data_IF_974307721787
#
_entry.id   IF_974307721787
#
_cell.length_a   1.000
_cell.length_b   1.000
_cell.length_c   1.000
_cell.angle_alpha   90.00
_cell.angle_beta   90.00
_cell.angle_gamma   90.00
#
_symmetry.space_group_name_H-M   'P 1'
#
loop_
_entity.id
_entity.type
_entity.pdbx_description
1 polymer ?
#
# COMPACT_ATOMS: atom_id res chain seq x y z
N UNK A 1 0.29 -13.67 10.49
CA UNK A 1 -0.14 -12.39 10.70
C UNK A 1 -1.33 -12.09 10.79
N UNK A 2 -1.78 -10.79 11.84
CA UNK A 2 -3.47 -10.15 11.45
C UNK A 2 -3.52 -8.82 10.98
N UNK A 3 -4.56 -9.34 9.39
CA UNK A 3 -4.75 -8.33 8.55
C UNK A 3 -5.84 -7.44 9.90
N UNK A 4 -5.31 -5.90 9.86
CA UNK A 4 -6.35 -5.44 10.77
C UNK A 4 -7.06 -4.90 9.19
N UNK A 5 -8.69 -5.30 8.87
CA UNK A 5 -9.68 -4.91 8.30
C UNK A 5 -10.18 -3.57 8.70
N UNK A 6 -10.06 -2.91 7.97
CA UNK A 6 -10.73 -1.60 8.40
C UNK A 6 -11.82 -1.68 7.35
N UNK A 7 -13.12 -1.49 7.26
CA UNK A 7 -14.18 -1.40 6.35
C UNK A 7 -13.96 -0.30 5.19
N UNK A 8 -14.22 -1.18 4.24
CA UNK A 8 -14.08 -0.74 3.30
C UNK A 8 -14.62 0.88 2.94
N UNK A 9 -14.62 1.32 1.98
CA UNK A 9 -15.35 2.35 1.41
C UNK A 9 -17.17 1.99 2.15
N UNK A 10 -17.74 2.85 2.35
CA UNK A 10 -19.24 3.04 2.70
C UNK A 10 -19.92 2.24 1.67
N UNK A 11 -20.57 0.75 2.12
CA UNK A 11 -21.21 0.33 0.71
C UNK A 11 -21.03 -0.62 0.01
N UNK A 12 -19.21 -1.26 0.53
CA UNK A 12 -18.34 -1.39 -0.69
C UNK A 12 -17.36 -2.75 0.15
N UNK A 13 -17.87 -3.98 0.16
CA UNK A 13 -16.82 -4.96 0.88
C UNK A 13 -15.84 -4.49 0.41
N UNK A 14 -14.46 -5.30 1.32
CA UNK A 14 -13.21 -4.95 1.09
C UNK A 14 -12.43 -6.57 1.88
N UNK A 15 -11.24 -6.69 1.12
CA UNK A 15 -11.33 -7.93 1.71
C UNK A 15 -9.31 -6.95 2.25
N UNK A 16 -9.05 -6.35 2.18
CA UNK A 16 -7.37 -5.84 2.86
C UNK A 16 -6.86 -5.76 1.93
N UNK A 17 -6.51 -6.50 0.69
CA UNK A 17 -5.84 -7.21 0.03
C UNK A 17 -4.81 -6.09 -1.12
N UNK A 18 -5.27 -4.81 -0.99
CA UNK A 18 -4.64 -3.96 -2.65
C UNK A 18 -3.48 -3.38 -2.14
N UNK A 19 -3.23 -3.69 -0.79
CA UNK A 19 -1.38 -2.86 -0.28
C UNK A 19 -0.89 -3.66 0.12
N UNK A 20 -1.37 -5.19 -0.48
CA UNK A 20 -0.08 -6.34 -0.05
C UNK A 20 0.10 -6.56 -1.62
N UNK A 21 -0.63 -6.62 -3.06
CA UNK A 21 -0.17 -6.86 -4.33
C UNK A 21 0.50 -5.32 -4.46
N UNK A 22 -0.03 -4.32 -3.53
CA UNK A 22 0.84 -3.25 -4.27
C UNK A 22 2.35 -3.29 -3.99
N UNK A 23 2.85 -3.78 -2.88
CA UNK A 23 3.50 -3.92 -1.86
C UNK A 23 4.92 -4.67 -3.25
N UNK A 24 4.47 -6.46 -3.17
CA UNK A 24 4.45 -7.43 -3.86
C UNK A 24 5.53 -6.87 -4.80
N UNK A 25 4.72 -6.11 -6.08
CA UNK A 25 4.83 -5.36 -7.35
C UNK A 25 5.93 -4.36 -7.08
N UNK A 26 5.74 -3.38 -6.21
CA UNK A 26 7.24 -2.85 -5.89
C UNK A 26 8.61 -3.33 -5.43
N UNK A 27 8.37 -4.26 -4.74
CA UNK A 27 9.04 -5.02 -4.65
C UNK A 27 9.94 -5.57 -5.67
N UNK A 28 9.11 -6.59 -6.86
CA UNK A 28 9.56 -7.14 -8.25
C UNK A 28 9.77 -6.28 -8.72
N UNK A 29 9.94 -4.99 -8.53
CA UNK A 29 10.48 -4.02 -9.27
C UNK A 29 11.62 -3.18 -8.50
N UNK A 30 12.04 -3.85 -8.03
CA UNK A 30 13.83 -3.41 -7.11
C UNK A 30 13.10 -2.36 -6.20
N UNK A 31 12.21 -1.87 -5.46
CA UNK A 31 11.09 -0.74 -5.57
C UNK A 31 11.02 -0.47 -3.65
N UNK A 32 11.19 0.10 -2.90
CA UNK A 32 10.08 -0.11 -1.90
C UNK A 32 8.83 0.73 -1.66
N UNK A 33 7.42 0.66 -0.62
CA UNK A 33 6.85 0.93 -0.03
C UNK A 33 6.91 1.93 1.20
N UNK A 34 6.21 2.87 1.26
CA UNK A 34 6.38 3.29 2.69
C UNK A 34 4.90 3.88 2.74
N UNK A 35 4.23 4.15 3.87
CA UNK A 35 2.93 4.86 4.38
C UNK A 35 3.39 5.98 5.89
N UNK A 36 2.99 6.77 5.47
CA UNK A 36 2.44 7.95 7.18
C UNK A 36 1.35 8.30 6.66
N UNK A 37 0.99 8.30 8.27
CA UNK A 37 -0.45 8.37 8.32
C UNK A 37 -0.29 9.32 9.63
N UNK A 38 -1.35 10.65 9.73
CA UNK A 38 -1.70 11.30 10.94
C UNK A 38 -3.27 11.35 11.33
N UNK A 39 -3.66 11.35 12.21
CA UNK A 39 -4.99 11.34 12.27
C UNK A 39 -5.68 12.75 12.34
N UNK A 40 -6.43 12.88 11.30
CA UNK A 40 -7.46 14.31 11.15
C UNK A 40 -6.57 14.69 9.94
N UNK A 41 -5.24 14.38 9.38
CA UNK A 41 -4.41 14.76 8.33
C UNK A 41 -4.28 13.81 7.32
N UNK A 42 -4.82 12.96 7.01
CA UNK A 42 -4.98 11.34 6.09
C UNK A 42 -3.60 10.67 5.94
N UNK A 43 -3.33 10.18 5.20
CA UNK A 43 -2.15 9.21 4.85
C UNK A 43 -1.85 9.62 3.57
N UNK A 44 -0.32 9.34 3.59
CA UNK A 44 0.49 9.58 2.68
C UNK A 44 1.45 8.25 1.99
N UNK A 45 1.24 7.77 1.23
CA UNK A 45 1.28 7.19 0.41
C UNK A 45 3.02 7.22 -0.23
N UNK A 46 4.36 6.72 0.23
CA UNK A 46 5.56 7.04 -0.65
C UNK A 46 5.97 5.96 -1.18
N UNK A 47 6.20 5.77 -2.98
CA UNK A 47 6.43 4.58 -3.79
C UNK A 47 7.82 5.11 -3.97
N UNK A 48 9.02 4.36 -4.09
CA UNK A 48 10.66 4.38 -5.00
C UNK A 48 10.56 2.93 -5.42
N UNK A 49 10.83 2.71 -6.45
CA UNK A 49 10.92 1.97 -8.00
C UNK A 49 12.68 2.07 -8.19
N UNK A 50 13.05 1.15 -8.31
CA UNK A 50 14.21 0.72 -8.56
C UNK A 50 14.76 1.30 -10.56
N UNK A 51 15.56 1.70 -10.88
CA UNK A 51 16.23 2.21 -12.22
C UNK A 51 16.07 0.96 -13.01
N UNK A 52 15.53 0.28 -14.32
CA UNK A 52 16.25 -0.86 -14.70
C UNK A 52 17.57 0.02 -15.90
N UNK A 53 18.33 0.20 -16.19
CA UNK A 53 18.97 0.03 -17.29
C UNK A 53 19.28 -1.16 -17.89
N UNK A 54 19.15 -0.69 -19.26
CA UNK A 54 19.36 -2.18 -20.35
C UNK A 54 20.91 -2.07 -20.67
#
# INVERSE_FOLDING_TARGET
EKVFGSSGTEGEESFGIGLQHVRKLVEELGGEISAKSSSGEGTQFTVTIGIQYL
#
